data_IF_378781933474
#
_entry.id   IF_378781933474
#
_cell.length_a   1.000
_cell.length_b   1.000
_cell.length_c   1.000
_cell.angle_alpha   90.00
_cell.angle_beta   90.00
_cell.angle_gamma   90.00
#
_symmetry.space_group_name_H-M   'P 1'
#
loop_
_entity.id
_entity.type
_entity.pdbx_description
1 polymer ?
#
# COMPACT_ATOMS: atom_id res chain seq x y z
N UNK A 1 6.53 4.70 14.44
CA UNK A 1 5.98 5.97 14.03
C UNK A 1 6.78 6.86 14.47
N UNK A 2 7.26 8.16 13.27
CA UNK A 2 8.38 8.62 13.26
C UNK A 2 7.58 9.64 14.01
N UNK A 3 7.75 10.84 14.76
CA UNK A 3 7.40 11.95 15.10
C UNK A 3 8.75 12.91 14.65
N UNK A 4 8.57 13.94 13.56
CA UNK A 4 9.27 14.77 13.04
C UNK A 4 9.93 15.81 13.97
N UNK A 5 11.44 15.49 14.17
CA UNK A 5 12.12 16.66 14.69
C UNK A 5 11.77 18.44 14.50
N UNK A 6 11.81 18.10 13.24
CA UNK A 6 11.35 20.06 13.15
C UNK A 6 10.33 20.19 11.72
N UNK A 7 9.62 20.39 11.93
CA UNK A 7 8.36 21.05 11.15
C UNK A 7 6.94 20.42 11.47
N UNK A 8 5.77 19.79 10.45
CA UNK A 8 4.47 19.82 10.74
C UNK A 8 3.94 18.57 9.18
N UNK A 9 3.31 17.98 10.01
CA UNK A 9 2.74 16.92 9.30
C UNK A 9 0.93 17.72 9.10
N UNK A 10 0.90 17.18 7.58
CA UNK A 10 -0.84 17.48 7.50
C UNK A 10 -1.17 16.57 6.69
N UNK A 11 -2.77 16.55 7.05
CA UNK A 11 -3.19 15.28 6.37
C UNK A 11 -5.17 16.03 6.13
N UNK A 12 -5.26 16.28 4.94
CA UNK A 12 -6.46 17.06 4.81
C UNK A 12 -6.34 18.71 4.96
N UNK A 13 -5.48 19.62 4.95
CA UNK A 13 -4.64 20.89 5.84
C UNK A 13 -5.06 20.58 7.12
N UNK A 14 -5.17 19.77 7.78
CA UNK A 14 -5.09 19.58 9.23
C UNK A 14 -3.88 19.47 9.76
N UNK A 15 -2.81 19.93 10.72
CA UNK A 15 -2.07 19.30 11.37
C UNK A 15 -2.36 18.11 12.01
N UNK A 16 -1.56 17.08 12.09
CA UNK A 16 -1.96 15.47 12.60
C UNK A 16 -0.96 15.58 13.59
N UNK A 17 0.09 16.46 14.17
CA UNK A 17 0.57 15.90 14.79
C UNK A 17 0.20 15.74 16.39
N UNK A 18 -1.09 15.95 16.91
CA UNK A 18 -1.34 15.20 18.08
C UNK A 18 -3.43 14.94 18.39
N UNK A 19 -3.29 14.52 16.37
CA UNK A 19 -4.88 13.92 16.48
C UNK A 19 -4.16 12.67 16.00
N UNK A 20 -5.32 11.59 16.34
CA UNK A 20 -5.16 10.36 15.56
C UNK A 20 -6.62 9.92 14.95
N UNK A 21 -7.54 10.32 15.17
CA UNK A 21 -8.33 10.12 14.20
C UNK A 21 -8.23 10.44 12.27
N UNK A 22 -7.35 10.81 12.13
CA UNK A 22 -7.34 10.69 10.30
C UNK A 22 -6.89 9.71 9.92
N UNK A 23 -6.21 8.32 10.71
CA UNK A 23 -5.93 7.35 11.23
C UNK A 23 -6.83 6.51 10.45
N UNK A 24 -8.42 6.56 10.80
CA UNK A 24 -9.03 6.06 10.56
C UNK A 24 -9.40 6.20 9.11
N UNK A 25 -9.05 7.13 8.21
CA UNK A 25 -9.05 7.43 6.69
C UNK A 25 -7.60 6.95 6.02
N UNK A 26 -7.25 6.16 6.60
CA UNK A 26 -5.92 5.15 6.14
C UNK A 26 -6.08 4.02 6.22
N UNK A 27 -6.02 3.08 5.12
CA UNK A 27 -5.26 1.66 5.35
C UNK A 27 -3.83 1.62 4.86
N UNK A 28 -3.35 0.80 5.49
CA UNK A 28 -1.65 0.98 5.67
C UNK A 28 -1.52 -0.63 5.52
N UNK A 29 -0.61 -1.14 4.07
CA UNK A 29 -0.23 -1.78 4.12
C UNK A 29 0.91 -2.00 4.50
N UNK A 30 1.69 -2.56 5.36
CA UNK A 30 3.58 -2.41 5.58
C UNK A 30 3.66 -3.89 4.99
N UNK A 31 5.50 -3.70 4.79
CA UNK A 31 6.11 -4.70 4.02
C UNK A 31 6.28 -6.04 4.83
N UNK A 32 6.15 -6.04 6.00
CA UNK A 32 6.05 -7.41 7.19
C UNK A 32 5.35 -7.20 7.81
N UNK A 33 3.93 -6.99 7.43
CA UNK A 33 2.35 -7.65 8.36
C UNK A 33 2.53 -8.46 9.85
N UNK A 34 2.68 -7.74 11.06
CA UNK A 34 2.70 -8.43 12.22
C UNK A 34 1.25 -8.17 12.68
N UNK A 35 0.87 -9.43 13.17
CA UNK A 35 -0.16 -9.73 13.41
C UNK A 35 -0.23 -11.10 14.84
N UNK A 36 -1.15 -10.84 15.55
CA UNK A 36 -0.81 -11.81 16.67
C UNK A 36 -0.79 -13.33 16.42
N UNK A 37 0.19 -14.32 16.67
CA UNK A 37 0.28 -15.62 16.12
C UNK A 37 -0.40 -16.93 16.43
N UNK A 38 -0.89 -16.64 17.41
CA UNK A 38 -2.01 -17.52 18.36
C UNK A 38 -3.05 -17.21 17.46
N UNK A 39 -3.77 -15.77 16.86
CA UNK A 39 -5.39 -15.70 16.33
C UNK A 39 -4.85 -16.43 14.56
N UNK A 40 -6.08 -17.02 14.40
CA UNK A 40 -6.83 -17.19 13.06
C UNK A 40 -6.84 -15.98 12.32
N UNK A 41 -7.06 -16.42 10.70
CA UNK A 41 -7.30 -15.25 9.74
C UNK A 41 -8.34 -15.06 10.11
N UNK A 42 -9.82 -15.27 10.60
CA UNK A 42 -11.05 -14.70 10.95
C UNK A 42 -10.61 -13.74 12.06
N UNK A 43 -10.39 -14.74 13.10
CA UNK A 43 -9.90 -13.27 14.30
C UNK A 43 -9.32 -12.17 14.20
N UNK A 44 -8.33 -12.35 13.34
CA UNK A 44 -7.98 -11.13 12.73
C UNK A 44 -8.50 -10.09 12.61
N UNK A 45 -9.13 -10.70 11.30
CA UNK A 45 -10.31 -9.73 10.57
C UNK A 45 -11.52 -8.90 11.44
N UNK A 46 -12.39 -10.14 12.32
CA UNK A 46 -12.67 -9.97 13.49
C UNK A 46 -12.28 -8.63 14.39
N UNK A 47 -11.06 -9.27 14.79
CA UNK A 47 -10.48 -8.15 16.13
C UNK A 47 -10.35 -6.41 15.56
N UNK A 48 -10.15 -6.21 13.89
CA UNK A 48 -9.86 -5.28 12.63
C UNK A 48 -11.32 -4.59 13.11
N UNK A 49 -12.06 -5.33 12.84
CA UNK A 49 -13.51 -5.09 12.54
C UNK A 49 -14.20 -4.64 14.25
N UNK A 50 -13.65 -5.03 14.69
CA UNK A 50 -14.33 -4.84 16.74
C UNK A 50 -13.36 -3.36 16.73
N UNK A 51 -12.08 -2.78 16.49
CA UNK A 51 -11.75 -1.66 16.84
C UNK A 51 -12.07 -0.47 15.93
N UNK A 52 -12.67 -1.02 14.44
CA UNK A 52 -12.54 0.25 13.66
C UNK A 52 -13.64 0.95 13.46
N UNK A 53 -14.71 -0.47 14.10
CA UNK A 53 -16.14 -0.28 14.40
C UNK A 53 -16.95 0.19 12.75
N UNK A 54 -16.68 -0.27 12.17
CA UNK A 54 -16.68 0.49 10.86
C UNK A 54 -18.20 -0.07 10.14
N UNK A 55 -19.32 0.77 9.65
CA UNK A 55 -20.31 0.05 8.73
C UNK A 55 -19.87 -0.27 6.96
N UNK A 56 -19.00 0.16 7.14
CA UNK A 56 -18.67 -0.06 5.42
C UNK A 56 -17.15 -1.06 5.47
N UNK A 57 -17.84 -1.64 4.55
CA UNK A 57 -16.77 -2.90 4.48
C UNK A 57 -16.65 -3.58 3.45
N UNK A 58 -15.05 -3.14 2.71
CA UNK A 58 -14.53 -3.66 1.48
C UNK A 58 -14.30 -4.84 1.51
N UNK A 59 -14.71 -6.06 1.26
CA UNK A 59 -14.54 -7.67 1.31
C UNK A 59 -13.77 -8.18 0.25
N UNK A 60 -13.67 -7.39 -1.05
CA UNK A 60 -13.23 -8.43 -2.79
C UNK A 60 -12.12 -8.70 -2.23
N UNK A 61 -10.95 -8.51 -1.73
CA UNK A 61 -9.82 -8.92 -1.41
C UNK A 61 -9.86 -10.07 -0.80
N UNK A 62 -10.58 -10.18 0.28
CA UNK A 62 -11.25 -11.32 1.23
C UNK A 62 -11.45 -12.45 0.24
N UNK A 63 -12.39 -12.07 -0.76
CA UNK A 63 -12.73 -13.65 -1.50
C UNK A 63 -11.94 -13.93 -2.41
N UNK A 64 -11.24 -12.63 -3.35
CA UNK A 64 -10.38 -12.43 -4.36
C UNK A 64 -9.22 -13.55 -4.13
N UNK A 65 -8.32 -13.62 -2.65
CA UNK A 65 -7.37 -14.33 -2.03
C UNK A 65 -8.19 -15.62 -1.43
N UNK A 66 -9.19 -15.96 -1.72
CA UNK A 66 -9.90 -17.09 -1.23
C UNK A 66 -9.77 -17.47 0.35
N UNK A 67 -9.07 -16.42 1.45
CA UNK A 67 -9.17 -16.07 2.12
C UNK A 67 -10.06 -16.84 3.57
N UNK A 68 -11.57 -17.31 2.88
CA UNK A 68 -12.21 -17.96 3.96
C UNK A 68 -12.21 -19.34 3.66
N UNK A 69 -11.47 -20.39 2.54
CA UNK A 69 -11.51 -21.11 2.90
C UNK A 69 -9.94 -21.81 4.08
N UNK A 70 -9.48 -20.55 4.58
CA UNK A 70 -7.76 -20.69 5.09
C UNK A 70 -8.19 -19.74 6.14
N UNK A 71 -9.71 -19.71 6.80
CA UNK A 71 -10.01 -18.67 7.97
C UNK A 71 -9.15 -18.85 9.37
N UNK A 72 -9.81 -20.43 9.44
CA UNK A 72 -9.44 -21.40 10.85
C UNK A 72 -7.54 -21.76 11.41
N UNK A 73 -6.90 -20.89 9.59
CA UNK A 73 -5.31 -21.45 9.87
C UNK A 73 -4.78 -20.08 10.63
N UNK A 74 -3.79 -20.60 11.67
CA UNK A 74 -3.06 -19.28 12.36
C UNK A 74 -1.98 -18.65 11.63
N UNK A 75 -1.99 -17.15 11.89
CA UNK A 75 -0.83 -16.27 11.50
C UNK A 75 -0.08 -16.87 11.62
N UNK A 76 0.99 -17.74 12.76
CA UNK A 76 2.44 -18.16 12.88
C UNK A 76 2.35 -19.28 11.59
N UNK A 77 1.03 -20.04 11.22
CA UNK A 77 1.18 -21.31 10.08
C UNK A 77 1.12 -20.68 8.85
N UNK A 78 1.15 -19.47 8.58
CA UNK A 78 0.76 -18.87 7.38
C UNK A 78 2.35 -18.61 6.34
N UNK A 79 2.00 -18.66 5.15
CA UNK A 79 3.38 -18.30 4.15
C UNK A 79 3.54 -16.91 4.16
N UNK A 80 4.50 -16.46 3.74
CA UNK A 80 4.84 -14.98 3.63
C UNK A 80 3.91 -14.28 2.54
N UNK A 81 3.50 -15.23 1.29
CA UNK A 81 2.36 -14.44 0.71
C UNK A 81 0.96 -14.75 1.09
N UNK A 82 1.10 -15.89 1.79
CA UNK A 82 -1.01 -15.56 2.47
C UNK A 82 -0.80 -14.40 3.61
N UNK A 83 0.26 -14.35 4.03
CA UNK A 83 0.12 -13.36 5.66
C UNK A 83 0.09 -11.75 4.76
N UNK A 84 0.80 -11.78 3.65
CA UNK A 84 0.51 -10.61 2.12
C UNK A 84 -0.92 -10.34 2.04
N UNK A 85 -1.26 -11.09 1.50
CA UNK A 85 -2.66 -11.49 1.38
C UNK A 85 -3.67 -10.74 2.05
N UNK A 86 -3.45 -11.53 3.64
CA UNK A 86 -4.15 -10.87 4.55
C UNK A 86 -4.16 -9.51 4.85
N UNK A 87 -2.95 -9.06 4.55
CA UNK A 87 -2.07 -7.60 4.73
C UNK A 87 -2.90 -6.17 4.03
N UNK A 88 -2.89 -7.45 2.71
CA UNK A 88 -3.25 -6.39 1.53
C UNK A 88 -4.74 -6.33 1.78
N UNK A 89 -5.43 -7.21 2.15
CA UNK A 89 -6.81 -7.55 2.61
C UNK A 89 -7.69 -6.48 3.37
N UNK A 90 -6.67 -6.27 4.81
CA UNK A 90 -7.09 -5.58 5.86
C UNK A 90 -6.82 -4.05 5.55
N UNK A 91 -5.75 -3.58 4.45
CA UNK A 91 -5.48 -2.25 4.22
C UNK A 91 -7.16 -1.78 3.57
N UNK A 92 -7.56 -2.63 2.56
CA UNK A 92 -8.41 -1.92 1.86
C UNK A 92 -10.07 -2.25 2.31
N UNK A 93 -10.28 -3.16 3.52
CA UNK A 93 -11.21 -3.35 4.34
C UNK A 93 -12.32 -2.78 4.58
N UNK A 94 -11.83 -1.24 4.90
CA UNK A 94 -12.36 -0.17 5.71
C UNK A 94 -12.27 0.67 4.59
N UNK A 95 -12.56 0.64 3.12
CA UNK A 95 -12.52 1.80 2.27
C UNK A 95 -12.42 3.16 2.38
N UNK A 96 -11.20 2.94 2.90
CA UNK A 96 -9.74 4.29 3.12
C UNK A 96 -10.12 5.06 2.14
N UNK A 97 -9.73 6.39 2.29
CA UNK A 97 -9.50 7.33 1.57
C UNK A 97 -7.69 7.26 1.02
N UNK A 98 -7.50 7.30 1.83
CA UNK A 98 -6.08 7.35 1.41
C UNK A 98 -5.41 5.82 1.71
N UNK A 99 -4.17 5.27 0.60
CA UNK A 99 -4.04 3.80 0.60
C UNK A 99 -2.09 4.12 0.93
N UNK A 100 -1.29 3.44 1.67
CA UNK A 100 -0.34 3.90 1.74
C UNK A 100 0.33 2.12 1.91
N UNK A 101 0.57 1.50 0.90
CA UNK A 101 1.03 0.76 0.27
C UNK A 101 2.50 0.24 0.60
N UNK A 102 3.26 -0.71 1.33
CA UNK A 102 4.79 -0.48 1.33
C UNK A 102 5.18 -2.18 1.02
N UNK A 103 5.98 -1.71 -0.24
CA UNK A 103 6.56 -3.28 -1.41
C UNK A 103 4.91 -4.37 -1.40
N UNK A 104 3.91 -3.89 -1.92
CA UNK A 104 2.69 -4.40 -1.73
C UNK A 104 2.73 -5.84 -2.61
N UNK A 105 3.49 -6.29 -3.87
CA UNK A 105 3.28 -7.33 -4.51
C UNK A 105 4.61 -8.19 -4.30
N UNK A 106 5.57 -7.54 -3.04
CA UNK A 106 6.87 -8.79 -3.40
C UNK A 106 7.17 -9.66 -2.88
N UNK A 107 5.96 -10.60 -2.21
CA UNK A 107 6.42 -11.70 -1.83
C UNK A 107 4.62 -12.65 -2.20
N UNK A 108 3.71 -11.88 -3.01
CA UNK A 108 2.80 -12.32 -3.98
C UNK A 108 2.82 -13.11 -5.31
N UNK A 109 2.66 -14.23 -5.20
CA UNK A 109 2.27 -14.87 -6.48
C UNK A 109 1.67 -14.21 -7.48
N UNK A 110 2.14 -14.36 -8.79
CA UNK A 110 1.89 -13.83 -10.13
C UNK A 110 0.32 -13.69 -9.78
N UNK A 111 -0.46 -14.54 -10.14
CA UNK A 111 -2.21 -14.43 -10.20
C UNK A 111 -2.91 -13.26 -8.77
N UNK A 112 -2.04 -13.26 -7.62
CA UNK A 112 -2.06 -12.43 -6.56
C UNK A 112 -1.97 -11.28 -6.64
N UNK A 113 -0.56 -10.99 -7.48
CA UNK A 113 -0.32 -9.60 -7.42
C UNK A 113 -0.57 -9.11 -8.74
N UNK A 114 -1.41 -9.65 -9.84
CA UNK A 114 -2.65 -9.30 -10.64
C UNK A 114 -3.64 -8.89 -10.12
N UNK A 115 -4.04 -9.39 -8.90
CA UNK A 115 -5.71 -9.25 -8.50
C UNK A 115 -5.18 -8.15 -7.59
N UNK A 116 -4.25 -7.73 -6.68
CA UNK A 116 -4.02 -6.28 -6.02
C UNK A 116 -3.93 -5.63 -7.21
N UNK A 117 -2.57 -5.59 -7.96
CA UNK A 117 -2.95 -4.26 -9.12
C UNK A 117 -4.42 -3.96 -9.56
N UNK A 118 -5.14 -5.01 -10.00
CA UNK A 118 -6.35 -4.61 -10.17
C UNK A 118 -6.94 -3.69 -9.26
N UNK A 119 -6.99 -4.14 -7.78
CA UNK A 119 -7.66 -3.56 -6.97
C UNK A 119 -7.35 -2.09 -6.50
N UNK A 120 -5.96 -1.88 -6.74
CA UNK A 120 -5.16 -0.43 -6.67
C UNK A 120 -5.92 0.26 -7.95
N UNK A 121 -5.65 -0.13 -8.89
CA UNK A 121 -6.32 0.74 -10.30
C UNK A 121 -7.68 1.30 -9.97
N UNK A 122 -8.48 0.27 -9.86
CA UNK A 122 -10.27 0.18 -9.61
C UNK A 122 -9.86 1.51 -8.05
N UNK A 123 -9.38 1.84 -7.46
CA UNK A 123 -9.49 2.84 -6.19
C UNK A 123 -8.82 3.84 -6.79
N UNK A 124 -7.56 3.49 -7.77
CA UNK A 124 -7.53 5.47 -7.89
C UNK A 124 -8.60 5.57 -9.04
N UNK A 125 -9.11 4.70 -10.04
CA UNK A 125 -10.07 5.26 -10.62
C UNK A 125 -11.39 6.25 -9.94
N UNK A 126 -11.64 6.02 -8.55
CA UNK A 126 -12.63 6.43 -7.57
C UNK A 126 -11.92 7.64 -6.88
N UNK A 127 -10.74 7.79 -7.77
CA UNK A 127 -9.90 9.20 -6.73
C UNK A 127 -9.53 8.98 -5.54
N UNK A 128 -9.18 7.87 -5.02
CA UNK A 128 -8.46 8.13 -4.11
C UNK A 128 -6.60 7.91 -4.30
N UNK A 129 -6.02 8.90 -2.92
CA UNK A 129 -4.97 9.10 -2.95
C UNK A 129 -3.89 7.36 -2.18
N UNK A 130 -3.48 6.96 -3.24
CA UNK A 130 -2.74 5.57 -3.13
C UNK A 130 -0.74 6.14 -3.17
N UNK A 131 -0.49 6.04 -2.18
CA UNK A 131 0.89 6.32 -1.85
C UNK A 131 1.58 4.73 -1.72
N UNK A 132 2.58 4.36 -3.05
CA UNK A 132 3.24 3.13 -3.10
C UNK A 132 4.86 2.86 -2.81
N UNK A 133 5.33 2.79 -2.32
CA UNK A 133 7.13 2.07 -2.30
C UNK A 133 7.15 1.03 -3.47
N UNK A 134 7.86 0.78 -3.90
CA UNK A 134 8.65 -0.05 -4.47
C UNK A 134 9.95 -0.46 -4.88
N UNK A 135 10.44 -1.65 -4.82
CA UNK A 135 12.02 -1.52 -5.84
C UNK A 135 11.67 -2.43 -7.26
N UNK A 136 10.77 -3.20 -7.05
CA UNK A 136 10.03 -3.31 -8.36
C UNK A 136 9.37 -2.64 -9.62
N UNK A 137 10.29 -1.88 -9.98
CA UNK A 137 9.64 -0.83 -10.73
C UNK A 137 8.97 -0.91 -11.94
N UNK A 138 9.22 -2.44 -12.79
CA UNK A 138 8.32 -2.80 -13.87
C UNK A 138 7.22 -2.84 -13.32
N UNK A 139 6.01 -3.14 -12.09
CA UNK A 139 5.26 -3.38 -11.74
C UNK A 139 4.38 -2.06 -11.96
N UNK A 140 4.37 -1.21 -11.65
CA UNK A 140 4.27 0.15 -11.25
C UNK A 140 3.88 1.06 -12.96
N UNK A 141 4.59 0.32 -14.04
CA UNK A 141 4.08 1.64 -15.12
C UNK A 141 2.82 1.51 -15.73
N UNK A 142 1.70 0.68 -14.91
CA UNK A 142 0.52 0.66 -15.26
C UNK A 142 -0.41 1.61 -14.01
N UNK A 143 -0.07 1.52 -12.90
CA UNK A 143 -0.46 1.99 -11.64
C UNK A 143 0.02 3.69 -11.40
N UNK A 144 1.03 3.62 -11.29
CA UNK A 144 1.65 5.23 -10.49
C UNK A 144 1.35 6.35 -12.11
N UNK A 145 0.97 7.47 -11.42
CA UNK A 145 0.57 8.62 -12.01
C UNK A 145 1.98 9.89 -11.54
N UNK A 146 2.18 9.63 -10.58
CA UNK A 146 3.37 10.85 -9.81
C UNK A 146 4.91 9.69 -9.23
N UNK A 147 5.71 10.34 -9.83
CA UNK A 147 6.76 9.48 -9.05
C UNK A 147 7.51 10.71 -7.81
N UNK A 148 7.62 10.35 -6.73
CA UNK A 148 8.57 10.81 -5.61
C UNK A 148 9.75 9.75 -5.57
N UNK A 149 11.25 10.32 -5.85
CA UNK A 149 12.33 9.80 -5.38
C UNK A 149 12.84 10.53 -4.36
N UNK A 150 13.37 10.13 -3.81
CA UNK A 150 14.34 10.13 -2.53
C UNK A 150 15.68 9.25 -2.72
N UNK A 151 17.01 9.79 -1.96
CA UNK A 151 17.82 9.09 -2.34
C UNK A 151 18.85 9.75 -0.71
N UNK A 152 19.21 8.60 0.28
CA UNK A 152 19.99 9.57 1.50
C UNK A 152 19.04 10.69 2.75
N UNK A 153 17.99 9.88 2.74
CA UNK A 153 16.76 11.03 3.30
C UNK A 153 16.51 12.19 2.24
N UNK A 154 16.63 12.72 0.99
CA UNK A 154 16.11 13.98 0.65
C UNK A 154 16.09 13.40 -0.40
N UNK A 155 14.30 14.60 -0.86
CA UNK A 155 14.04 14.73 -1.74
C UNK A 155 14.66 15.65 -3.20
N UNK A 156 14.73 14.35 -4.21
CA UNK A 156 15.34 14.39 -5.24
C UNK A 156 14.74 15.09 -6.30
N UNK A 157 13.19 14.68 -6.42
CA UNK A 157 12.07 15.08 -7.20
C UNK A 157 11.19 14.46 -7.23
N UNK A 158 9.89 15.32 -7.48
CA UNK A 158 8.90 14.86 -7.29
C UNK A 158 8.00 15.24 -8.91
N UNK A 159 7.82 14.39 -9.36
CA UNK A 159 7.45 14.61 -11.06
C UNK A 159 6.11 13.55 -11.45
N UNK A 160 5.18 13.83 -12.18
CA UNK A 160 4.47 13.05 -13.32
C UNK A 160 5.12 12.05 -13.78
N UNK A 161 4.49 10.94 -14.06
CA UNK A 161 4.96 9.80 -15.12
C UNK A 161 5.78 10.27 -16.34
N UNK A 162 4.39 11.21 -16.96
CA UNK A 162 4.76 11.44 -18.13
C UNK A 162 5.98 12.68 -18.13
N UNK A 163 5.91 13.52 -17.59
CA UNK A 163 7.53 14.49 -17.10
C UNK A 163 8.51 13.39 -16.80
N UNK A 164 8.59 12.49 -16.14
CA UNK A 164 10.10 11.79 -16.19
C UNK A 164 10.29 11.29 -17.44
N UNK A 165 8.87 10.76 -18.16
CA UNK A 165 9.18 10.09 -19.21
C UNK A 165 9.63 11.07 -20.60
N UNK A 166 9.40 11.88 -20.27
CA UNK A 166 9.76 13.19 -21.05
C UNK A 166 11.40 13.83 -21.32
N UNK A 167 11.43 13.89 -20.01
CA UNK A 167 12.96 14.50 -19.17
C UNK A 167 13.81 13.49 -19.99
N UNK A 168 13.51 12.04 -19.57
CA UNK A 168 14.54 10.91 -20.03
C UNK A 168 14.41 10.50 -21.35
N UNK A 169 13.56 10.76 -22.04
CA UNK A 169 13.16 9.78 -23.24
C UNK A 169 13.24 8.48 -23.03
N UNK A 170 12.67 7.49 -21.79
CA UNK A 170 12.22 6.48 -21.98
C UNK A 170 10.99 6.01 -21.58
N UNK A 171 9.92 5.49 -22.37
CA UNK A 171 9.00 5.09 -22.03
C UNK A 171 8.45 4.26 -20.47
N UNK A 172 9.33 3.50 -19.91
CA UNK A 172 9.26 2.42 -19.10
C UNK A 172 9.68 3.47 -17.70
N UNK A 173 9.08 3.23 -16.45
CA UNK A 173 9.50 4.05 -15.23
C UNK A 173 11.05 3.60 -14.70
N UNK A 174 11.33 2.10 -14.89
CA UNK A 174 12.42 1.50 -14.54
C UNK A 174 13.55 1.96 -15.13
N UNK A 175 13.30 2.30 -16.69
CA UNK A 175 14.39 2.69 -17.55
C UNK A 175 14.76 4.04 -17.07
N UNK A 176 13.80 5.16 -16.91
CA UNK A 176 14.36 6.35 -16.64
C UNK A 176 14.39 7.04 -15.45
N UNK A 177 14.20 6.07 -14.36
CA UNK A 177 14.64 5.92 -12.84
C UNK A 177 16.24 5.40 -13.11
N UNK A 178 16.62 4.77 -13.57
CA UNK A 178 17.79 3.94 -13.86
C UNK A 178 18.98 5.24 -14.71
N UNK A 179 18.43 5.70 -15.23
CA UNK A 179 18.74 7.25 -16.67
C UNK A 179 19.20 8.02 -15.51
N UNK A 180 17.89 8.55 -14.51
CA UNK A 180 18.21 9.42 -13.43
C UNK A 180 19.60 9.34 -12.38
N UNK A 181 19.43 7.89 -12.15
CA UNK A 181 20.36 7.44 -11.08
C UNK A 181 21.81 7.02 -11.88
N UNK A 182 22.05 7.03 -13.27
CA UNK A 182 23.55 7.62 -13.62
C UNK A 182 23.83 8.85 -13.70
N UNK A 183 22.98 10.03 -14.35
CA UNK A 183 23.13 11.51 -14.21
C UNK A 183 23.24 12.08 -13.26
N UNK A 184 22.74 11.59 -11.99
CA UNK A 184 23.16 12.23 -10.37
C UNK A 184 24.88 11.63 -9.79
#
# INVERSE_FOLDING_TARGET
MVVPDIGFITFDKHNILHDWKYRERIGYMPQIGRYPDNMSIAQVIDMMKDIRKSNVLDEELIEAFALPAMKDKKMRTLSGGTRQKVSASLAFLFNPDVLILDEPTAVLDPVSSEILKQKIVAEKAKGKLILITSHILSELDDVVSEVIYMQDGHLQFHKSLEQLQEDTGHAKLAQAIAHVMKTN
#
